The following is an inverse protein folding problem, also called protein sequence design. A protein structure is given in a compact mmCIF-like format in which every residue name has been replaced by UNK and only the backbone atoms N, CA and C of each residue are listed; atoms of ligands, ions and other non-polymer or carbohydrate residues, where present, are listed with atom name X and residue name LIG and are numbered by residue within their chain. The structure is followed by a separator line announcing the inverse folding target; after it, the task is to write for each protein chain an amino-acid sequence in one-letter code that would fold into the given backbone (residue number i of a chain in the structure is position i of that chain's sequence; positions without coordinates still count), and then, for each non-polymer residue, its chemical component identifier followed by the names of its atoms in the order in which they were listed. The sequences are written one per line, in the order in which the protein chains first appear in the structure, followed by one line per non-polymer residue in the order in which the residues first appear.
data_IF_340357380705
#
_entry.id   IF_340357380705
#
_cell.length_a   1.000
_cell.length_b   1.000
_cell.length_c   1.000
_cell.angle_alpha   90.00
_cell.angle_beta   90.00
_cell.angle_gamma   90.00
#
_symmetry.space_group_name_H-M   'P 1'
#
loop_
_entity.id
_entity.type
_entity.pdbx_description
1 polymer ?
#
# COMPACT_ATOMS: atom_id res chain seq x y z
N UNK A 1 10.12 -10.84 -4.41
CA UNK A 1 8.84 -10.49 -4.58
C UNK A 1 8.12 -9.42 -4.81
N UNK A 2 7.10 -9.56 -5.37
CA UNK A 2 6.45 -8.72 -5.68
C UNK A 2 4.94 -8.23 -5.39
N UNK A 3 4.55 -7.18 -4.59
CA UNK A 3 3.30 -7.10 -3.72
C UNK A 3 2.46 -5.69 -4.70
N UNK A 4 1.28 -6.41 -4.77
CA UNK A 4 -0.32 -5.48 -5.47
C UNK A 4 -0.93 -4.52 -4.34
N UNK A 5 -1.29 -3.39 -4.25
CA UNK A 5 -2.03 -2.96 -2.68
C UNK A 5 -3.22 -2.24 -3.47
N UNK A 6 -4.34 -2.20 -2.68
CA UNK A 6 -5.30 -1.72 -3.44
C UNK A 6 -6.09 -0.97 -2.35
N UNK A 7 -6.89 0.19 -2.19
CA UNK A 7 -7.60 0.96 -0.91
C UNK A 7 -9.36 1.16 -1.49
N UNK A 8 -10.08 1.48 -1.30
CA UNK A 8 -11.55 1.82 -1.56
C UNK A 8 -12.10 2.07 -0.66
N UNK A 9 -13.16 3.07 -0.93
CA UNK A 9 -14.23 3.42 -0.19
C UNK A 9 -15.34 3.80 -0.61
N UNK A 10 -16.55 3.10 -0.01
CA UNK A 10 -17.46 3.56 -1.13
C UNK A 10 -19.34 3.15 -0.29
N UNK A 11 -19.92 4.69 0.11
CA UNK A 11 -19.71 6.05 -0.65
C UNK A 11 -18.14 6.78 -0.33
N UNK A 12 -17.59 7.61 -0.61
CA UNK A 12 -16.34 7.94 -0.38
C UNK A 12 -16.63 9.57 0.36
N UNK A 13 -16.62 9.49 1.38
CA UNK A 13 -16.05 8.87 2.79
C UNK A 13 -17.36 8.15 2.84
N UNK A 14 -17.16 6.89 3.54
CA UNK A 14 -17.58 5.52 4.44
C UNK A 14 -17.08 4.31 4.32
N UNK A 15 -17.85 3.24 4.19
CA UNK A 15 -17.22 1.58 4.83
C UNK A 15 -15.96 1.58 3.28
N UNK A 16 -15.38 0.99 3.60
CA UNK A 16 -14.42 1.10 3.05
C UNK A 16 -13.04 -0.34 2.77
N UNK A 17 -11.74 -0.66 2.57
CA UNK A 17 -11.44 -1.24 2.84
C UNK A 17 -10.01 -1.33 1.88
N UNK A 18 -8.88 -2.23 2.43
CA UNK A 18 -8.05 -2.39 1.34
C UNK A 18 -7.38 -3.50 1.06
N UNK A 19 -6.44 -4.02 0.12
CA UNK A 19 -6.19 -5.87 0.04
C UNK A 19 -4.83 -5.43 -0.45
N UNK A 20 -4.02 -6.47 -0.42
CA UNK A 20 -2.42 -6.59 -0.31
C UNK A 20 -2.63 -7.98 -1.13
N UNK A 21 -1.65 -8.46 -1.92
CA UNK A 21 -1.27 -9.45 -2.84
C UNK A 21 0.12 -9.76 -3.28
N UNK A 22 0.27 -10.48 -2.45
CA UNK A 22 2.06 -11.53 -2.32
C UNK A 22 2.45 -11.91 -3.39
N UNK A 23 3.38 -12.15 -4.50
CA UNK A 23 4.01 -12.83 -5.23
C UNK A 23 5.27 -13.16 -5.01
N UNK A 24 5.38 -14.38 -4.45
CA UNK A 24 6.60 -14.86 -5.08
C UNK A 24 8.04 -15.26 -6.27
N UNK A 25 6.72 -14.81 -6.97
CA UNK A 25 7.38 -14.90 -8.88
C UNK A 25 6.16 -14.30 -9.22
N UNK A 26 5.99 -13.37 -9.73
CA UNK A 26 4.70 -12.96 -10.50
C UNK A 26 4.49 -13.01 -12.16
N UNK A 27 5.87 -13.81 -12.74
CA UNK A 27 5.95 -14.14 -13.93
C UNK A 27 5.46 -15.91 -14.11
N UNK A 28 5.78 -16.53 -12.77
CA UNK A 28 4.77 -17.95 -12.70
C UNK A 28 3.23 -17.58 -11.71
N UNK A 29 3.32 -16.37 -11.48
CA UNK A 29 1.70 -16.34 -10.70
C UNK A 29 1.74 -17.11 -9.30
N UNK A 30 2.99 -17.19 -8.79
CA UNK A 30 3.04 -18.12 -7.09
C UNK A 30 2.89 -16.81 -6.22
N UNK A 31 1.21 -16.99 -5.47
CA UNK A 31 1.18 -16.02 -4.84
C UNK A 31 1.09 -16.80 -3.57
N UNK A 32 1.97 -16.57 -2.54
CA UNK A 32 2.30 -16.49 -0.81
C UNK A 32 1.41 -16.16 -0.27
N UNK A 33 1.00 -14.93 0.13
CA UNK A 33 0.43 -14.95 0.99
C UNK A 33 -0.82 -13.47 -0.14
N UNK A 34 -1.79 -13.38 1.00
CA UNK A 34 -2.85 -12.16 0.88
C UNK A 34 -3.17 -11.42 2.04
N UNK A 35 -3.64 -10.24 2.41
CA UNK A 35 -4.62 -9.96 3.42
C UNK A 35 -5.33 -8.77 3.34
N UNK A 36 -6.76 -8.71 3.57
CA UNK A 36 -7.81 -7.41 3.21
C UNK A 36 -8.20 -6.76 4.97
N UNK A 37 -8.46 -5.82 4.84
CA UNK A 37 -8.86 -4.91 6.36
C UNK A 37 -9.96 -3.78 5.90
N UNK A 38 -11.14 -4.18 6.86
CA UNK A 38 -12.35 -3.60 6.37
C UNK A 38 -12.40 -2.76 7.67
N UNK A 39 -13.01 -1.11 7.07
CA UNK A 39 -13.14 -0.25 8.33
C UNK A 39 -14.48 0.19 7.98
N UNK A 40 -15.31 0.49 8.96
CA UNK A 40 -16.61 1.46 8.87
C UNK A 40 -16.91 2.47 8.03
N UNK A 41 -16.16 3.65 8.49
CA UNK A 41 -15.58 4.82 8.16
C UNK A 41 -14.15 5.08 7.44
N UNK A 42 -14.08 5.28 6.32
CA UNK A 42 -13.11 5.48 5.53
C UNK A 42 -13.13 6.62 4.54
N UNK A 43 -11.79 6.68 3.53
CA UNK A 43 -11.65 7.22 2.36
C UNK A 43 -10.88 6.28 1.73
N UNK A 44 -10.86 6.44 0.35
CA UNK A 44 -10.12 5.97 -0.70
C UNK A 44 -9.10 6.72 -0.52
N UNK A 45 -8.40 7.51 -0.05
CA UNK A 45 -6.77 7.78 0.16
C UNK A 45 -6.28 6.88 1.08
N UNK A 46 -7.48 7.26 2.69
CA UNK A 46 -6.70 6.72 3.79
C UNK A 46 -6.35 5.01 3.57
N UNK A 47 -7.12 4.13 2.71
CA UNK A 47 -7.04 2.72 2.48
C UNK A 47 -6.01 2.42 1.55
N UNK A 48 -5.91 3.20 0.29
CA UNK A 48 -4.12 3.52 -0.23
C UNK A 48 -3.41 3.16 0.56
N UNK A 49 -3.18 4.08 1.19
CA UNK A 49 -2.20 4.67 2.16
C UNK A 49 -1.70 3.84 3.63
N UNK A 50 -2.81 3.17 3.81
CA UNK A 50 -2.52 2.12 4.69
C UNK A 50 -2.00 0.56 3.92
N UNK A 51 -2.77 0.64 2.51
CA UNK A 51 -2.14 -1.31 2.27
C UNK A 51 -0.66 -0.90 2.35
N UNK A 52 -0.40 0.35 1.38
CA UNK A 52 1.33 0.46 1.19
C UNK A 52 1.65 0.69 2.24
N UNK A 53 1.74 1.00 3.66
CA UNK A 53 2.02 0.94 5.11
C UNK A 53 1.80 -0.36 5.70
N UNK A 54 1.45 -1.01 5.38
CA UNK A 54 0.96 -2.83 5.47
C UNK A 54 2.21 -4.00 4.77
N UNK A 55 2.19 -3.50 3.06
CA UNK A 55 3.46 -3.90 2.61
C UNK A 55 4.53 -3.92 3.23
N UNK A 56 5.06 -2.60 3.45
CA UNK A 56 6.25 -1.98 4.09
C UNK A 56 6.43 -2.37 5.54
N UNK A 57 5.73 -2.85 6.44
CA UNK A 57 5.64 -3.25 7.75
C UNK A 57 6.24 -5.09 7.63
N UNK A 58 5.23 -5.53 6.69
CA UNK A 58 5.06 -6.63 7.19
C UNK A 58 6.08 -7.65 5.93
N UNK A 59 6.39 -6.89 5.03
CA UNK A 59 7.42 -7.52 3.92
C UNK A 59 8.93 -6.65 3.28
N UNK A 60 8.37 -5.35 4.10
CA UNK A 60 9.57 -4.85 3.74
C UNK A 60 10.93 -5.00 4.38
N UNK A 61 12.10 -4.40 3.92
CA UNK A 61 13.42 -5.03 4.21
C UNK A 61 13.80 -3.94 4.96
N UNK A 62 14.37 -4.58 6.01
CA UNK A 62 15.43 -3.57 7.03
C UNK A 62 16.46 -3.24 6.39
N UNK A 63 16.98 -1.97 5.70
CA UNK A 63 18.88 -1.94 5.34
C UNK A 63 19.54 -1.90 6.53
N UNK A 64 19.36 -1.92 7.30
CA UNK A 64 19.97 -2.05 9.24
C UNK A 64 20.38 -3.10 9.66
N UNK A 65 19.52 -4.16 9.09
CA UNK A 65 20.27 -5.38 9.35
C UNK A 65 19.84 -6.54 8.49
N UNK A 66 19.53 -6.44 7.20
CA UNK A 66 19.38 -7.36 5.83
C UNK A 66 19.75 -6.76 4.47
N UNK A 67 20.95 -6.17 4.85
CA UNK A 67 21.52 -5.47 3.78
C UNK A 67 21.81 -5.51 2.70
N UNK A 68 21.65 -7.21 2.01
CA UNK A 68 22.05 -7.56 0.96
C UNK A 68 20.76 -8.68 0.68
N UNK A 69 19.59 -8.58 1.52
CA UNK A 69 18.32 -8.89 0.83
C UNK A 69 17.89 -8.36 -0.35
N UNK A 70 17.03 -8.48 -1.30
CA UNK A 70 15.76 -8.01 -2.17
C UNK A 70 15.09 -7.39 -1.53
N UNK A 71 14.98 -5.84 -1.93
CA UNK A 71 13.95 -5.32 -1.89
C UNK A 71 12.74 -5.57 -2.92
N UNK A 72 11.42 -6.15 -1.68
CA UNK A 72 10.10 -6.10 -2.75
C UNK A 72 9.24 -5.25 -3.46
N UNK A 73 9.16 -5.24 -5.05
CA UNK A 73 8.80 -4.34 -5.49
C UNK A 73 7.19 -4.16 -4.95
N UNK A 74 6.50 -2.79 -4.69
CA UNK A 74 5.05 -2.64 -4.10
C UNK A 74 4.49 -1.75 -5.54
N UNK A 75 3.87 -2.05 -5.98
CA UNK A 75 2.52 -1.31 -6.97
C UNK A 75 1.49 -1.09 -6.46
N UNK A 76 1.03 0.42 -6.44
CA UNK A 76 -0.16 0.88 -5.96
C UNK A 76 -0.78 1.91 -6.97
N UNK A 77 -2.07 2.01 -7.96
CA UNK A 77 -2.24 2.69 -8.72
C UNK A 77 -3.23 3.72 -8.48
N UNK A 78 -2.81 4.50 -7.04
CA UNK A 78 -3.17 5.61 -6.60
C UNK A 78 -1.94 7.00 -6.64
N UNK A 79 -2.01 7.81 -7.75
CA UNK A 79 -1.13 8.41 -7.48
C UNK A 79 -1.28 9.39 -6.46
N UNK A 80 -2.19 9.41 -5.79
CA UNK A 80 -2.12 10.43 -4.05
C UNK A 80 -0.85 9.59 -3.44
N UNK A 81 -1.49 8.27 -3.48
CA UNK A 81 -0.24 7.55 -2.26
C UNK A 81 1.10 7.54 -2.22
N UNK A 82 1.14 7.25 -4.36
CA UNK A 82 2.66 7.14 -4.73
C UNK A 82 3.62 8.42 -4.06
N UNK A 83 3.18 10.13 -4.57
CA UNK A 83 3.52 11.04 -4.32
C UNK A 83 3.51 11.42 -3.09
N UNK A 84 2.75 11.02 -2.07
CA UNK A 84 2.35 11.00 -0.65
C UNK A 84 3.88 10.80 -0.20
N UNK A 85 3.91 9.49 -0.62
CA UNK A 85 5.19 8.62 0.37
C UNK A 85 6.46 9.09 -0.46
N UNK A 86 6.53 9.39 -1.93
CA UNK A 86 7.95 9.67 -2.22
C UNK A 86 8.56 10.61 -2.29
N UNK A 87 7.51 11.56 -2.37
CA UNK A 87 7.60 13.29 -2.63
C UNK A 87 7.56 14.21 -1.65
N UNK A 88 6.06 14.27 -1.36
CA UNK A 88 5.06 15.26 -0.50
C UNK A 88 6.25 14.97 0.88
N UNK A 89 5.86 13.80 0.85
CA UNK A 89 6.29 13.93 2.38
C UNK A 89 7.45 14.68 3.30
N UNK A 90 8.63 14.85 2.30
CA UNK A 90 9.66 15.57 2.70
C UNK A 90 9.60 16.97 2.59
N UNK A 91 9.03 17.77 1.66
CA UNK A 91 8.56 18.05 1.93
C UNK A 91 7.68 18.64 2.66
N UNK A 92 6.93 18.13 3.43
CA UNK A 92 6.20 17.71 4.38
C UNK A 92 6.60 18.18 5.69
N UNK A 93 7.66 16.85 5.84
CA UNK A 93 8.79 17.52 7.33
C UNK A 93 9.63 18.51 7.59
N UNK A 94 10.29 18.70 6.34
CA UNK A 94 10.65 20.25 6.13
C UNK A 94 10.37 21.55 6.29
N UNK A 95 9.13 21.53 6.35
CA UNK A 95 8.11 22.66 6.57
C UNK A 95 7.00 22.34 7.93
N UNK A 96 7.55 21.18 9.07
CA UNK A 96 7.00 21.09 10.16
C UNK A 96 5.70 20.51 10.30
N UNK A 97 5.21 19.86 8.43
CA UNK A 97 3.69 18.71 8.32
C UNK A 97 3.18 19.97 8.18
N UNK A 98 2.92 20.71 7.55
CA UNK A 98 1.98 21.56 7.27
C UNK A 98 2.11 22.00 5.99
N UNK A 99 0.76 22.26 5.23
CA UNK A 99 0.69 22.40 4.00
C UNK A 99 1.03 24.38 3.66
N UNK A 100 0.60 24.53 2.57
CA UNK A 100 1.22 25.94 2.24
C UNK A 100 -0.47 26.64 2.10
N UNK A 101 -0.25 27.40 3.65
CA UNK A 101 -1.10 28.46 4.54
C UNK A 101 -1.50 27.59 5.79
N UNK A 102 -0.10 27.42 6.40
CA UNK A 102 -0.16 26.75 7.53
C UNK A 102 -1.36 25.89 8.01
N UNK A 103 -2.01 24.93 6.69
CA UNK A 103 -2.88 23.79 6.58
C UNK A 103 -2.12 22.99 7.09
N UNK A 104 -3.47 21.72 7.97
CA UNK A 104 -2.58 20.56 8.30
C UNK A 104 -2.47 19.86 7.42
N UNK A 105 -1.64 18.41 7.39
CA UNK A 105 -1.53 17.61 5.97
C UNK A 105 -2.09 16.61 6.01
N UNK A 106 -3.02 16.79 4.82
CA UNK A 106 -4.21 15.14 5.21
C UNK A 106 -3.84 14.27 5.35
N UNK A 107 -4.26 12.94 6.02
CA UNK A 107 -3.55 11.85 6.63
C UNK A 107 -2.50 11.94 7.20
N UNK A 108 -2.66 12.56 7.61
CA UNK A 108 -0.80 13.36 8.89
C UNK A 108 -0.41 11.40 9.74
N UNK A 109 -1.19 11.23 10.07
CA UNK A 109 -0.87 10.31 10.84
C UNK A 109 -0.40 9.10 10.11
N UNK A 110 -1.06 8.58 8.92
CA UNK A 110 -0.57 7.77 7.78
C UNK A 110 0.82 7.86 7.07
N UNK A 111 1.31 9.70 6.61
CA UNK A 111 2.30 9.48 6.27
C UNK A 111 3.68 9.71 7.54
N UNK A 112 3.33 10.21 8.03
CA UNK A 112 4.08 10.11 9.51
C UNK A 112 4.35 8.79 9.93
N UNK A 113 3.45 7.67 9.78
CA UNK A 113 3.79 6.32 10.09
C UNK A 113 4.84 5.43 9.62
N UNK A 114 4.42 6.15 7.74
CA UNK A 114 5.82 5.58 6.64
C UNK A 114 6.93 6.23 6.74
N UNK A 115 6.69 7.36 7.27
CA UNK A 115 8.35 8.22 7.79
C UNK A 115 9.07 7.86 8.79
N UNK A 116 8.04 7.02 9.80
CA UNK A 116 8.61 6.63 11.21
C UNK A 116 9.59 5.16 10.70
N UNK A 117 9.14 4.63 9.81
CA UNK A 117 9.46 3.26 9.32
C UNK A 117 10.29 3.43 8.55
N UNK A 118 10.34 4.35 7.39
CA UNK A 118 11.48 4.55 6.53
C UNK A 118 12.47 5.35 7.64
N UNK A 119 12.79 5.98 8.41
CA UNK A 119 13.73 6.30 8.85
C UNK A 119 14.17 5.66 10.15
N UNK A 120 13.63 4.40 10.31
CA UNK A 120 13.78 3.07 11.41
C UNK A 120 14.76 1.83 10.25
N UNK A 121 14.76 2.44 8.82
CA UNK A 121 15.42 1.82 8.00
C UNK A 121 14.37 0.50 7.17
N UNK A 122 13.40 1.17 7.04
CA UNK A 122 12.51 -0.43 6.07
C UNK A 122 12.35 0.05 5.20
N UNK A 123 12.25 -0.63 4.43
CA UNK A 123 12.61 -0.30 2.75
C UNK A 123 11.46 -1.32 1.70
N UNK A 124 10.78 -0.45 0.93
CA UNK A 124 10.06 -1.32 -0.20
C UNK A 124 10.61 -0.59 -1.77
N UNK A 125 10.52 -0.59 -2.43
CA UNK A 125 10.91 -0.18 -4.17
C UNK A 125 8.73 0.24 -4.42
N UNK A 126 8.86 1.09 -4.64
CA UNK A 126 7.12 1.48 -4.34
C UNK A 126 7.29 1.82 -5.96
N UNK A 127 6.38 1.37 -6.39
CA UNK A 127 5.90 2.29 -7.89
C UNK A 127 4.21 1.90 -8.19
N UNK A 128 4.39 2.88 -9.36
CA UNK A 128 2.55 2.88 -9.44
C UNK A 128 2.89 2.30 -10.98
N UNK A 129 1.44 1.43 -10.86
CA UNK A 129 0.97 1.02 -11.93
C UNK A 129 -0.19 1.87 -12.60
N UNK A 130 -0.83 1.87 -13.52
CA UNK A 130 -2.17 2.15 -14.05
C UNK A 130 -3.14 1.22 -13.91
N UNK A 131 -4.27 1.86 -12.95
CA UNK A 131 -5.28 0.45 -12.48
C UNK A 131 -6.06 0.80 -13.88
N UNK A 132 -7.12 -1.07 -13.64
CA UNK A 132 -8.13 -1.40 -14.91
C UNK A 132 -7.21 -1.47 -16.07
N UNK A 133 -6.40 -2.18 -16.17
CA UNK A 133 -5.26 -2.46 -17.73
C UNK A 133 -5.23 -3.82 -17.72
N UNK A 134 -6.09 -4.94 -16.57
CA UNK A 134 -5.91 -6.37 -16.54
C UNK A 134 -4.74 -6.62 -15.59
N UNK A 135 -3.99 -6.20 -15.10
CA UNK A 135 -2.98 -7.09 -14.34
C UNK A 135 -3.62 -7.55 -13.02
N UNK A 136 -3.04 -8.81 -13.04
CA UNK A 136 -4.13 -10.04 -12.64
C UNK A 136 -3.45 -9.51 -10.91
N UNK A 137 -2.60 -9.20 -10.68
CA UNK A 137 -2.40 -8.46 -9.13
C UNK A 137 -3.07 -7.58 -8.52
N UNK A 138 -3.33 -6.49 -9.50
CA UNK A 138 -3.88 -5.13 -9.21
C UNK A 138 -5.45 -5.40 -8.99
N UNK A 139 -5.98 -6.16 -9.77
CA UNK A 139 -7.47 -6.87 -9.78
C UNK A 139 -7.56 -7.83 -8.59
N UNK A 140 -6.90 -8.43 -8.31
CA UNK A 140 -7.17 -9.03 -6.97
C UNK A 140 -6.91 -8.78 -5.76
N UNK A 141 -6.00 -7.45 -5.35
CA UNK A 141 -5.78 -6.50 -4.80
C UNK A 141 -7.19 -5.51 -4.73
N UNK A 142 -7.76 -4.95 -5.66
CA UNK A 142 -8.76 -4.07 -5.82
C UNK A 142 -10.09 -5.33 -5.55
N UNK A 143 -10.31 -6.69 -6.25
CA UNK A 143 -11.31 -7.60 -5.48
C UNK A 143 -11.18 -7.74 -3.76
N UNK A 144 -10.25 -7.57 -3.29
CA UNK A 144 -9.68 -7.74 -1.66
C UNK A 144 -10.50 -6.32 -1.28
N UNK A 145 -10.15 -5.22 -1.60
CA UNK A 145 -10.27 -4.19 -1.20
C UNK A 145 -11.52 -3.93 -1.16
N UNK A 146 -12.63 -4.41 -2.13
CA UNK A 146 -13.90 -4.13 -1.75
C UNK A 146 -14.80 -4.98 -1.60
N UNK A 147 -14.30 -6.33 -1.34
CA UNK A 147 -14.70 -7.06 -0.55
C UNK A 147 -15.54 -8.30 -1.53
N UNK A 148 -15.21 -7.97 -2.68
CA UNK A 148 -15.95 -9.18 -3.93
C UNK A 148 -14.97 -10.61 -3.93
N UNK A 149 -13.88 -10.76 -2.96
CA UNK A 149 -12.78 -12.19 -2.76
C UNK A 149 -12.53 -11.82 -1.38
N UNK A 150 -12.75 -12.93 -0.83
CA UNK A 150 -11.78 -12.89 0.60
C UNK A 150 -10.66 -14.03 0.33
N UNK A 151 -9.48 -13.00 1.24
CA UNK A 151 -8.08 -14.04 1.16
C UNK A 151 -8.50 -15.44 1.41
N UNK A 152 -8.98 -16.09 2.07
CA UNK A 152 -9.62 -17.97 1.57
C UNK A 152 -9.21 -18.47 0.68
N UNK A 153 -9.71 -17.50 -0.42
CA UNK A 153 -10.86 -17.84 -1.54
C UNK A 153 -9.90 -17.58 -2.90
N UNK A 154 -9.29 -16.68 -2.68
CA UNK A 154 -7.49 -16.45 -3.12
C UNK A 154 -6.59 -17.70 -2.98
N UNK A 155 -6.12 -17.75 -1.61
CA UNK A 155 -5.22 -18.74 -1.58
C UNK A 155 -5.70 -19.94 -1.58
N UNK A 156 -6.96 -20.73 -1.55
CA UNK A 156 -7.39 -21.92 -2.05
C UNK A 156 -6.81 -21.67 -3.45
N UNK A 157 -7.43 -20.87 -4.50
CA UNK A 157 -7.34 -21.25 -5.71
C UNK A 157 -5.57 -21.54 -6.65
N UNK A 158 -5.01 -21.11 -5.59
CA UNK A 158 -3.50 -21.15 -5.85
C UNK A 158 -2.65 -22.12 -5.05
N UNK A 159 -3.43 -23.13 -4.65
CA UNK A 159 -2.64 -24.28 -3.85
C UNK A 159 -2.20 -25.16 -5.23
#
# INVERSE_FOLDING_TARGET
MVIFTDGSAYPNPGPGGFGVVIYEDYNEKKIIDCYAEKEEETTNNRMELKAIIYALKHYGVNINNDGFAAIPIVYSDSSYAINSFLSWRLSWEMNGWKRPGGKEVENLDLIQEYTDLFNQGWRIDLRKIKGHFGIEGNELADALASGKKKVEDILKENE
#
